data_IF_396018515664
#
_entry.id   IF_396018515664
#
_cell.length_a   1.000
_cell.length_b   1.000
_cell.length_c   1.000
_cell.angle_alpha   90.00
_cell.angle_beta   90.00
_cell.angle_gamma   90.00
#
_symmetry.space_group_name_H-M   'P 1'
#
loop_
_entity.id
_entity.type
_entity.pdbx_description
1 polymer ?
#
# COMPACT_ATOMS: atom_id res chain seq x y z
N UNK A 1 -17.81 9.07 3.80
CA UNK A 1 -16.42 9.17 3.66
C UNK A 1 -16.11 9.63 5.55
N UNK A 2 -15.13 9.43 6.05
CA UNK A 2 -14.09 9.44 7.41
C UNK A 2 -12.66 10.18 7.57
N UNK A 3 -12.83 11.35 7.61
CA UNK A 3 -11.43 11.66 7.75
C UNK A 3 -11.33 12.38 9.14
N UNK A 4 -10.50 11.60 9.67
CA UNK A 4 -9.69 11.72 10.83
C UNK A 4 -7.81 11.95 11.27
N UNK A 5 -7.95 13.25 12.20
CA UNK A 5 -6.00 13.55 12.02
C UNK A 5 -5.35 13.30 13.63
N UNK A 6 -4.82 12.95 13.91
CA UNK A 6 -4.25 12.04 15.15
C UNK A 6 -2.97 12.45 14.85
N UNK A 7 -2.52 12.67 16.61
CA UNK A 7 -0.74 13.14 16.26
C UNK A 7 -0.46 11.02 17.38
N UNK A 8 1.27 11.30 16.29
CA UNK A 8 1.82 10.05 17.18
C UNK A 8 3.28 10.11 16.52
N UNK A 9 4.34 9.62 17.65
CA UNK A 9 5.47 9.23 17.07
C UNK A 9 5.54 8.40 16.20
N UNK A 10 6.50 9.18 14.77
CA UNK A 10 7.32 7.94 13.61
C UNK A 10 7.89 6.64 14.39
N UNK A 11 7.57 5.77 13.68
CA UNK A 11 8.39 4.33 13.79
C UNK A 11 8.74 4.00 12.26
N UNK A 12 9.78 3.15 12.02
CA UNK A 12 10.25 2.60 10.97
C UNK A 12 9.30 1.27 10.60
N UNK A 13 8.62 0.48 11.91
CA UNK A 13 7.41 -0.28 11.76
C UNK A 13 6.48 0.78 11.47
N UNK A 14 5.93 0.52 10.21
CA UNK A 14 4.42 1.67 10.21
C UNK A 14 3.01 1.32 11.01
N UNK A 15 3.11 -0.21 11.06
CA UNK A 15 1.85 -0.80 10.95
C UNK A 15 2.05 -1.11 12.75
N UNK A 16 3.40 -0.55 13.45
CA UNK A 16 3.08 -0.92 15.27
C UNK A 16 2.78 0.86 15.74
N UNK A 17 2.64 1.63 15.02
CA UNK A 17 2.26 3.03 15.36
C UNK A 17 0.98 2.88 15.94
N UNK A 18 0.31 3.30 16.71
CA UNK A 18 -1.03 3.16 17.32
C UNK A 18 -2.40 3.11 16.86
N UNK A 19 -2.21 4.42 16.31
CA UNK A 19 -3.53 4.74 15.38
C UNK A 19 -3.37 4.01 13.88
N UNK A 20 -2.34 3.65 13.45
CA UNK A 20 -2.39 2.58 12.35
C UNK A 20 -2.76 1.38 12.42
N UNK A 21 -2.07 0.63 13.65
CA UNK A 21 -2.84 -0.77 14.47
C UNK A 21 -4.16 -0.87 14.62
N UNK A 22 -4.43 0.39 15.20
CA UNK A 22 -6.17 0.38 15.29
C UNK A 22 -6.55 0.79 14.35
N UNK A 23 -6.56 1.02 12.98
CA UNK A 23 -7.19 1.34 11.56
C UNK A 23 -7.40 -0.08 11.01
N UNK A 24 -6.06 -0.84 11.11
CA UNK A 24 -6.29 -1.61 10.53
C UNK A 24 -6.37 -3.09 11.31
N UNK A 25 -6.97 -3.06 12.23
CA UNK A 25 -7.24 -3.79 13.63
C UNK A 25 -8.78 -4.03 13.13
N UNK A 26 -9.31 -2.86 12.46
CA UNK A 26 -11.00 -3.06 11.71
C UNK A 26 -11.39 -3.43 10.72
N UNK A 27 -10.40 -2.85 9.60
CA UNK A 27 -9.68 -3.15 8.24
C UNK A 27 -10.01 -5.08 7.80
N UNK A 28 -8.59 -4.97 8.79
CA UNK A 28 -7.96 -6.29 8.66
C UNK A 28 -8.22 -7.22 9.22
N UNK A 29 -8.73 -7.33 10.06
CA UNK A 29 -8.69 -8.73 11.10
C UNK A 29 -7.85 -9.55 11.39
N UNK A 30 -8.27 -10.73 10.82
CA UNK A 30 -6.86 -11.80 11.39
C UNK A 30 -6.34 -11.94 10.46
N UNK A 31 -6.49 -11.01 8.83
CA UNK A 31 -5.26 -11.02 7.74
C UNK A 31 -5.32 -11.90 6.99
N UNK A 32 -6.60 -12.66 7.00
CA UNK A 32 -6.90 -13.78 5.74
C UNK A 32 -6.96 -13.31 5.17
N UNK A 33 -6.36 -14.30 3.89
CA UNK A 33 -6.54 -14.20 2.36
C UNK A 33 -5.68 -12.09 1.89
N UNK A 34 -5.34 -11.67 2.54
CA UNK A 34 -4.62 -10.28 2.90
C UNK A 34 -3.22 -9.97 1.94
N UNK A 35 -3.04 -9.38 1.46
CA UNK A 35 -1.65 -9.12 0.70
C UNK A 35 -0.47 -7.91 0.91
N UNK A 36 0.51 -8.34 1.49
CA UNK A 36 1.55 -7.08 1.90
C UNK A 36 2.63 -7.11 1.22
N UNK A 37 2.67 -6.39 -0.22
CA UNK A 37 4.20 -6.16 -1.08
C UNK A 37 5.35 -5.71 -0.20
N UNK A 38 5.08 -5.28 0.88
CA UNK A 38 6.23 -4.40 1.41
C UNK A 38 6.20 -4.21 3.03
N UNK A 39 6.07 -5.83 3.59
CA UNK A 39 5.46 -6.58 4.64
C UNK A 39 6.53 -6.06 5.85
N UNK A 40 8.18 -5.78 5.62
CA UNK A 40 8.98 -5.41 6.60
C UNK A 40 8.70 -6.96 7.91
N UNK A 41 8.45 -6.70 9.03
CA UNK A 41 8.45 -7.37 10.18
C UNK A 41 7.28 -7.63 10.63
N UNK A 42 6.63 -6.39 10.73
CA UNK A 42 4.94 -6.33 11.47
C UNK A 42 3.74 -6.50 10.52
N UNK A 43 3.47 -7.02 9.44
CA UNK A 43 2.89 -7.33 8.56
C UNK A 43 1.59 -8.09 9.00
N UNK A 44 0.17 -7.90 9.34
CA UNK A 44 -1.00 -8.88 9.88
C UNK A 44 -0.96 -9.67 8.35
N UNK A 45 -0.62 -9.34 7.46
CA UNK A 45 -1.41 -10.04 6.30
C UNK A 45 -0.88 -11.03 5.99
N UNK A 46 -1.51 -12.19 5.28
CA UNK A 46 -1.61 -13.65 5.10
C UNK A 46 0.03 -13.83 4.42
N UNK A 47 -0.31 -12.99 3.02
CA UNK A 47 0.91 -13.45 1.76
C UNK A 47 1.68 -11.96 2.24
N UNK A 48 3.00 -12.34 2.65
CA UNK A 48 3.80 -11.36 2.82
C UNK A 48 5.33 -11.08 1.62
N UNK A 49 5.23 -9.83 1.55
CA UNK A 49 6.45 -10.42 0.78
C UNK A 49 7.39 -9.21 0.97
N UNK A 50 8.75 -8.76 1.44
CA UNK A 50 9.60 -7.91 1.52
C UNK A 50 10.97 -8.09 0.49
N UNK A 51 11.43 -6.98 0.03
CA UNK A 51 13.03 -6.98 -1.31
C UNK A 51 14.00 -7.48 -0.19
N UNK A 52 14.02 -7.31 1.26
CA UNK A 52 15.13 -7.99 2.10
C UNK A 52 14.73 -9.10 2.48
N UNK A 53 13.61 -9.97 2.70
CA UNK A 53 13.33 -10.99 3.00
C UNK A 53 12.73 -10.97 4.50
N UNK A 54 12.95 -9.87 5.03
CA UNK A 54 12.58 -9.06 6.90
C UNK A 54 11.49 -10.03 7.15
N UNK A 55 11.31 -11.20 7.68
CA UNK A 55 9.51 -11.32 8.40
C UNK A 55 9.13 -11.91 7.52
N UNK A 56 8.88 -11.68 6.02
CA UNK A 56 8.05 -12.22 5.31
C UNK A 56 8.32 -13.32 4.08
N UNK A 57 7.25 -13.66 4.31
CA UNK A 57 6.99 -15.39 3.06
C UNK A 57 7.59 -15.83 1.84
N UNK A 58 7.75 -14.31 1.82
CA UNK A 58 8.88 -14.28 0.31
C UNK A 58 9.49 -12.76 -0.15
N UNK A 59 10.48 -13.34 -0.82
CA UNK A 59 11.15 -12.11 -1.20
C UNK A 59 12.23 -11.91 -2.58
N UNK A 60 10.80 -10.83 -3.00
CA UNK A 60 11.26 -10.58 -4.33
C UNK A 60 11.21 -9.37 -4.94
N UNK A 61 11.05 -8.63 -5.79
CA UNK A 61 10.47 -7.37 -6.60
C UNK A 61 9.10 -7.74 -6.10
N UNK A 62 7.98 -6.42 -6.04
CA UNK A 62 7.13 -6.26 -5.33
C UNK A 62 5.88 -6.40 -6.18
N UNK A 63 6.31 -5.94 -7.46
CA UNK A 63 5.36 -5.88 -8.72
C UNK A 63 5.37 -7.35 -9.09
N UNK A 64 6.71 -7.94 -9.36
CA UNK A 64 6.32 -9.72 -9.62
C UNK A 64 5.79 -10.46 -8.65
N UNK A 65 5.69 -10.26 -7.29
CA UNK A 65 5.50 -10.43 -6.29
C UNK A 65 3.57 -10.18 -6.41
N UNK A 66 3.26 -8.99 -6.72
CA UNK A 66 1.87 -8.91 -7.36
C UNK A 66 1.09 -9.71 -8.19
N UNK A 67 1.70 -9.81 -9.45
CA UNK A 67 1.65 -10.32 -10.98
C UNK A 67 1.27 -11.85 -10.03
N UNK A 68 2.39 -12.47 -9.76
CA UNK A 68 2.31 -14.31 -9.00
C UNK A 68 0.40 -14.27 -8.41
N UNK A 69 0.44 -13.33 -7.97
CA UNK A 69 -0.92 -13.00 -6.99
C UNK A 69 -2.77 -13.63 -7.83
N UNK A 70 -3.61 -14.26 -7.73
CA UNK A 70 -4.83 -13.86 -8.29
C UNK A 70 -6.18 -13.53 -7.68
N UNK A 71 -5.86 -13.66 -6.66
CA UNK A 71 -7.05 -13.17 -5.65
C UNK A 71 -6.67 -12.57 -4.54
N UNK A 72 -7.50 -11.61 -3.86
CA UNK A 72 -7.12 -10.83 -1.99
C UNK A 72 -8.64 -10.52 -1.92
N UNK A 73 -8.44 -10.89 -0.90
CA UNK A 73 -9.62 -10.13 0.50
C UNK A 73 -9.38 -8.65 0.28
N UNK A 74 -7.75 -8.40 0.55
CA UNK A 74 -7.28 -6.95 0.78
C UNK A 74 -5.82 -6.84 0.39
N UNK A 75 -5.45 -5.33 0.25
CA UNK A 75 -4.37 -5.14 0.74
C UNK A 75 -3.33 -3.74 0.95
N UNK A 76 -2.41 -4.22 2.05
CA UNK A 76 -1.53 -3.15 2.33
C UNK A 76 -0.96 -3.04 1.69
N UNK A 77 -0.72 -1.33 1.05
CA UNK A 77 0.26 -0.92 0.48
C UNK A 77 0.63 0.33 0.91
N UNK A 78 2.26 -0.39 1.61
CA UNK A 78 2.75 0.33 2.37
C UNK A 78 4.43 0.66 1.84
N UNK A 79 4.39 1.33 0.23
CA UNK A 79 6.19 1.87 -0.14
C UNK A 79 6.67 2.36 0.09
N UNK A 80 8.26 2.55 -0.21
CA UNK A 80 9.04 3.72 0.56
C UNK A 80 8.35 5.00 -0.12
N UNK A 81 7.99 5.69 0.49
CA UNK A 81 7.43 7.44 0.27
C UNK A 81 8.30 7.76 -0.37
N UNK A 82 9.26 7.71 -0.38
CA UNK A 82 10.06 8.86 -1.27
C UNK A 82 10.97 8.15 -2.56
N UNK A 83 11.44 8.72 -3.84
CA UNK A 83 12.38 8.28 -4.38
C UNK A 83 13.69 8.42 -4.29
N UNK A 84 14.14 8.86 -3.31
CA UNK A 84 15.47 8.75 -2.81
C UNK A 84 15.25 7.06 -2.04
N UNK A 85 14.21 7.17 -1.32
CA UNK A 85 13.95 5.54 -0.30
C UNK A 85 14.11 4.18 -1.51
N UNK A 86 13.07 4.86 -2.69
CA UNK A 86 13.39 3.73 -3.60
C UNK A 86 14.40 3.27 -4.55
N UNK A 87 15.37 4.21 -4.71
CA UNK A 87 16.49 4.28 -5.39
C UNK A 87 17.79 3.77 -3.99
N UNK A 88 18.11 3.60 -3.20
CA UNK A 88 18.75 2.95 -2.18
C UNK A 88 18.34 1.59 -1.95
N UNK A 89 16.99 1.31 -1.53
CA UNK A 89 16.47 0.06 -1.53
C UNK A 89 15.93 -0.87 -2.15
N UNK A 90 15.66 -0.38 -3.93
CA UNK A 90 15.04 -1.60 -4.53
C UNK A 90 16.23 -1.26 -6.04
N UNK A 91 16.17 0.23 -6.90
CA UNK A 91 17.09 -0.17 -7.56
C UNK A 91 18.22 -1.47 -7.77
N UNK A 92 19.43 -0.85 -6.69
CA UNK A 92 20.60 -1.92 -6.52
C UNK A 92 19.77 -3.60 -6.60
N UNK A 93 19.20 -3.87 -5.86
CA UNK A 93 18.67 -5.54 -6.13
C UNK A 93 18.12 -6.09 -7.13
N UNK A 94 17.34 -5.18 -8.26
CA UNK A 94 16.79 -6.33 -8.97
C UNK A 94 16.76 -5.30 -10.68
N UNK A 95 18.00 -4.58 -10.54
CA UNK A 95 17.52 -3.87 -11.93
C UNK A 95 16.55 -2.43 -11.84
N UNK A 96 16.21 -2.01 -10.67
CA UNK A 96 14.59 -2.12 -10.44
C UNK A 96 14.62 -0.53 -11.01
N UNK A 97 13.15 -0.45 -11.83
CA UNK A 97 12.61 0.65 -12.19
C UNK A 97 12.00 1.27 -10.99
N UNK A 98 11.64 1.23 -9.91
CA UNK A 98 11.29 1.86 -8.53
C UNK A 98 11.29 2.85 -8.46
N UNK A 99 12.31 3.55 -9.04
CA UNK A 99 12.82 5.35 -8.87
C UNK A 99 11.96 6.19 -9.70
N UNK A 100 10.61 5.24 -11.10
CA UNK A 100 9.79 6.11 -11.92
C UNK A 100 8.73 5.64 -11.34
N UNK A 101 7.73 6.77 -11.66
CA UNK A 101 6.11 6.49 -11.59
C UNK A 101 5.31 5.60 -11.72
N UNK A 102 5.73 5.09 -13.06
CA UNK A 102 4.85 3.73 -13.72
C UNK A 102 5.10 2.61 -12.97
N UNK A 103 6.63 2.59 -12.38
CA UNK A 103 6.80 0.58 -11.56
C UNK A 103 5.63 1.19 -10.36
N UNK A 104 5.18 2.30 -9.76
CA UNK A 104 4.02 2.32 -9.07
C UNK A 104 3.04 2.40 -9.41
N UNK A 105 2.64 3.10 -10.23
CA UNK A 105 1.52 3.19 -11.13
C UNK A 105 1.01 1.26 -11.60
N UNK A 106 2.03 0.94 -11.75
CA UNK A 106 1.80 -0.79 -11.86
C UNK A 106 1.44 -2.11 -10.92
N UNK A 107 2.12 -1.15 -9.91
CA UNK A 107 1.74 -1.59 -8.67
C UNK A 107 0.27 -2.05 -8.58
N UNK A 108 -0.22 -0.38 -8.54
CA UNK A 108 -2.11 -0.12 -8.07
C UNK A 108 -2.45 -1.12 -9.07
N UNK A 109 -2.04 -1.09 -10.03
CA UNK A 109 -3.02 -1.85 -11.07
C UNK A 109 -2.88 -3.29 -11.04
N UNK A 110 -2.33 -4.01 -10.55
CA UNK A 110 -2.06 -5.32 -9.95
C UNK A 110 -2.73 -5.44 -9.08
N UNK A 111 -2.83 -4.58 -8.07
CA UNK A 111 -3.77 -4.55 -6.89
C UNK A 111 -4.88 -4.48 -7.03
N UNK A 112 -5.76 -3.71 -8.35
CA UNK A 112 -6.75 -3.15 -8.77
C UNK A 112 -7.07 -4.39 -9.17
N UNK A 113 -6.33 -5.33 -9.96
CA UNK A 113 -6.38 -6.84 -10.40
C UNK A 113 -7.39 -7.69 -9.65
N UNK A 114 -6.02 -7.62 -8.49
CA UNK A 114 -6.34 -9.34 -7.55
C UNK A 114 -7.11 -8.82 -5.91
N UNK A 115 -7.44 -7.70 -6.06
CA UNK A 115 -8.79 -7.20 -5.43
C UNK A 115 -10.43 -7.59 -5.82
N UNK A 116 -11.08 -8.36 -5.30
CA UNK A 116 -11.97 -8.72 -5.30
C UNK A 116 -13.04 -7.22 -5.18
N UNK A 117 -14.28 -6.96 -5.80
CA UNK A 117 -15.40 -5.97 -5.45
C UNK A 117 -15.89 -5.78 -4.01
N UNK A 118 -16.26 -5.12 -3.32
CA UNK A 118 -16.41 -5.67 -2.01
C UNK A 118 -14.71 -5.86 -0.72
N UNK A 119 -13.73 -6.05 -1.98
CA UNK A 119 -12.26 -6.09 -0.91
C UNK A 119 -11.67 -4.38 -0.60
N UNK A 120 -10.46 -4.86 0.25
CA UNK A 120 -10.23 -3.36 0.82
C UNK A 120 -8.88 -2.98 0.02
N UNK A 121 -8.17 -2.22 -0.07
CA UNK A 121 -6.67 -1.66 -0.51
C UNK A 121 -6.49 -0.11 0.93
N UNK A 122 -5.72 -0.79 1.61
CA UNK A 122 -4.65 0.31 2.53
C UNK A 122 -3.53 0.69 1.94
N UNK A 123 -3.44 2.02 1.40
CA UNK A 123 -2.62 2.72 1.61
C UNK A 123 -1.94 3.78 1.83
N UNK A 124 -0.61 4.09 2.10
CA UNK A 124 0.17 4.21 3.17
C UNK A 124 1.42 5.76 1.91
N UNK A 125 1.09 7.05 1.80
CA UNK A 125 2.10 7.69 1.52
C UNK A 125 1.84 9.03 2.34
N UNK A 126 2.56 10.23 1.29
CA UNK A 126 2.48 11.50 2.08
C UNK A 126 1.27 12.29 1.05
N UNK A 127 0.79 11.70 0.72
CA UNK A 127 -0.38 12.04 -0.18
C UNK A 127 -1.51 11.19 -0.34
N UNK A 128 -2.75 11.70 -0.53
CA UNK A 128 -4.41 10.82 -0.27
C UNK A 128 -4.79 10.67 -1.40
N UNK A 129 -3.97 10.32 -2.43
CA UNK A 129 -4.35 9.72 -4.08
C UNK A 129 -5.06 8.35 -3.31
N UNK A 130 -4.52 7.38 -2.39
CA UNK A 130 -4.65 6.20 -2.43
C UNK A 130 -5.03 4.84 -4.24
N UNK A 131 -6.15 4.65 -4.19
CA UNK A 131 -6.47 3.53 -5.34
C UNK A 131 -6.57 4.12 -6.39
N UNK A 132 -7.54 5.38 -6.15
CA UNK A 132 -8.07 6.18 -6.74
C UNK A 132 -9.72 5.22 -7.41
N UNK A 133 -10.53 6.13 -8.10
CA UNK A 133 -11.65 5.64 -8.74
C UNK A 133 -11.74 5.48 -10.28
N UNK A 134 -10.38 5.90 -10.93
CA UNK A 134 -9.79 5.21 -12.17
C UNK A 134 -9.57 3.52 -12.10
N UNK A 135 -9.06 3.05 -10.78
CA UNK A 135 -9.07 1.74 -10.52
C UNK A 135 -10.40 1.18 -10.03
N UNK A 136 -11.31 1.91 -9.76
CA UNK A 136 -12.55 1.80 -9.17
C UNK A 136 -12.65 1.56 -7.78
N UNK A 137 -11.79 2.00 -6.94
CA UNK A 137 -12.30 2.14 -5.60
C UNK A 137 -13.12 3.68 -5.19
N UNK A 138 -14.14 3.21 -3.92
CA UNK A 138 -14.39 4.60 -3.24
C UNK A 138 -13.45 4.57 -1.89
N UNK A 139 -13.53 5.71 -2.28
CA UNK A 139 -12.66 6.19 -0.80
C UNK A 139 -13.60 6.61 0.56
N UNK A 140 -13.25 5.25 1.39
CA UNK A 140 -13.71 5.36 3.05
C UNK A 140 -13.89 6.13 4.28
N UNK A 141 -12.07 5.93 4.37
CA UNK A 141 -11.68 6.73 5.18
C UNK A 141 -10.18 7.22 4.31
N UNK A 142 -9.83 8.38 5.48
CA UNK A 142 -8.41 9.17 5.32
C UNK A 142 -8.12 9.21 7.03
N UNK A 143 -6.49 8.48 7.30
CA UNK A 143 -6.54 8.87 8.52
C UNK A 143 -5.22 9.54 8.42
N UNK A 144 -4.77 11.09 8.96
CA UNK A 144 -3.49 12.09 8.91
C UNK A 144 -2.71 11.23 10.05
N UNK A 145 -1.95 10.59 10.45
CA UNK A 145 -1.47 10.68 10.87
C UNK A 145 -0.14 11.42 11.15
N UNK A 146 -0.26 12.81 12.34
CA UNK A 146 0.88 14.12 12.52
C UNK A 146 1.95 13.57 13.13
N UNK A 147 3.08 13.51 13.13
CA UNK A 147 4.34 13.18 13.70
C UNK A 147 5.25 14.33 14.20
N UNK A 148 4.69 15.48 14.08
CA UNK A 148 5.58 16.85 14.30
C UNK A 148 6.81 17.29 14.02
N UNK A 149 6.99 18.06 14.25
CA UNK A 149 8.52 18.86 14.22
C UNK A 149 8.56 18.92 12.80
N UNK A 150 9.81 18.09 12.26
CA UNK A 150 10.14 17.92 10.55
C UNK A 150 10.34 17.05 9.94
N UNK A 151 9.27 15.90 10.66
CA UNK A 151 8.65 15.13 10.11
C UNK A 151 7.38 15.12 9.39
N UNK A 152 7.30 14.34 8.04
CA UNK A 152 6.41 14.11 7.18
C UNK A 152 5.81 13.38 8.01
N UNK A 153 3.88 13.89 7.58
CA UNK A 153 3.01 13.07 8.00
C UNK A 153 3.15 11.54 7.86
N UNK A 154 2.36 10.51 7.77
CA UNK A 154 1.70 9.33 7.42
C UNK A 154 0.33 9.76 7.31
N UNK A 155 -0.06 9.75 5.81
CA UNK A 155 -1.33 9.61 5.32
C UNK A 155 -1.99 8.36 5.01
N UNK A 156 -2.73 7.55 5.62
CA UNK A 156 -3.12 6.28 5.23
C UNK A 156 -4.72 6.14 4.74
N UNK A 157 -4.88 5.81 3.29
CA UNK A 157 -6.34 5.75 2.58
C UNK A 157 -6.75 4.76 2.58
N UNK A 158 -8.25 4.31 2.95
CA UNK A 158 -8.90 3.28 3.03
C UNK A 158 -9.85 3.12 1.65
N UNK A 159 -9.77 2.27 0.86
CA UNK A 159 -10.49 2.35 -0.55
C UNK A 159 -10.91 0.96 -0.64
N UNK A 160 -12.35 0.87 -1.02
CA UNK A 160 -13.28 -0.12 -0.87
C UNK A 160 -13.25 -0.27 -2.93
N UNK A 161 -12.81 -1.51 -3.38
CA UNK A 161 -13.33 -1.98 -4.46
C UNK A 161 -14.67 -2.11 -4.62
N UNK A 162 -14.86 -1.21 -5.98
CA UNK A 162 -16.51 -1.23 -6.29
C UNK A 162 -17.04 -1.88 -7.63
N UNK A 163 -15.92 -2.29 -7.95
CA UNK A 163 -16.39 -3.14 -9.68
C UNK A 163 -14.77 -3.81 -10.31
N UNK A 164 -15.12 -4.89 -11.13
CA UNK A 164 -14.07 -5.55 -11.49
C UNK A 164 -13.41 -4.93 -12.82
N UNK A 165 -14.11 -3.96 -13.84
CA UNK A 165 -13.34 -3.53 -14.95
C UNK A 165 -13.33 -2.34 -14.36
N UNK A 166 -12.43 -1.57 -14.83
CA UNK A 166 -12.20 -0.18 -15.27
C UNK A 166 -11.70 -0.04 -16.53
N UNK A 167 -12.60 1.13 -17.03
CA UNK A 167 -11.76 2.14 -17.94
C UNK A 167 -10.10 2.81 -17.84
N UNK A 168 -8.87 2.14 -18.18
CA UNK A 168 -8.31 3.25 -17.57
C UNK A 168 -8.76 4.82 -17.95
N UNK A 169 -7.69 5.70 -17.32
CA UNK A 169 -8.51 6.84 -17.81
C UNK A 169 -7.57 8.00 -18.99
N UNK A 170 -8.53 8.42 -19.98
CA UNK A 170 -7.69 9.10 -21.22
C UNK A 170 -6.98 9.47 -20.53
N UNK A 171 -5.57 9.51 -21.02
CA UNK A 171 -4.36 10.61 -21.21
C UNK A 171 -3.58 10.27 -20.13
N UNK A 172 -2.71 8.97 -20.31
CA UNK A 172 -1.48 8.91 -19.01
C UNK A 172 -0.10 8.69 -20.14
N UNK A 173 -0.35 9.24 -21.27
CA UNK A 173 0.55 9.56 -22.03
C UNK A 173 0.91 10.67 -22.54
N UNK A 174 1.93 11.09 -21.76
CA UNK A 174 2.73 12.36 -22.24
C UNK A 174 4.18 11.88 -21.61
#
# INVERSE_FOLDING_TARGET
>A
MKINRVWAMPNKWTFTIKPIAELLARYVGDGKGWVDPFAGENSPAEFTNDIEGRGAKSQMDALDFLISLDNANGVLFDPPYSVEQCLRRYTPKFNGTAGRAEYWGKCKDEIARIIKPGGIAVSFCWDSCGMGTGRGFELLEILLVCHGACHNDTIVTVGRKIQSNFESPPGAEE
#
